data_IF_782090687829
#
_entry.id   IF_782090687829
#
_cell.length_a   1.000
_cell.length_b   1.000
_cell.length_c   1.000
_cell.angle_alpha   90.00
_cell.angle_beta   90.00
_cell.angle_gamma   90.00
#
_symmetry.space_group_name_H-M   'P 1'
#
loop_
_entity.id
_entity.type
_entity.pdbx_description
1 polymer ?
#
# COMPACT_ATOMS: atom_id res chain seq x y z
N UNK A 1 -12.35 -14.50 12.37
CA UNK A 1 -11.94 -13.83 11.21
C UNK A 1 -10.49 -13.38 10.81
N UNK A 2 -10.09 -14.71 10.17
CA UNK A 2 -8.24 -14.27 9.79
C UNK A 2 -8.68 -13.64 8.25
N UNK A 3 -8.02 -13.28 7.55
CA UNK A 3 -7.59 -12.81 6.00
C UNK A 3 -6.59 -12.97 5.80
N UNK A 4 -6.03 -13.88 5.39
CA UNK A 4 -4.87 -14.51 4.92
C UNK A 4 -3.90 -13.30 3.68
N UNK A 5 -3.49 -12.68 3.85
CA UNK A 5 -2.68 -12.15 2.48
C UNK A 5 -2.07 -13.33 1.97
N UNK A 6 -2.76 -13.88 0.48
CA UNK A 6 -2.33 -14.68 0.10
C UNK A 6 -0.54 -14.59 -0.34
N UNK A 7 0.26 -15.41 0.80
CA UNK A 7 1.68 -15.50 0.52
C UNK A 7 2.10 -16.55 -0.18
N UNK A 8 2.41 -16.32 -1.38
CA UNK A 8 2.61 -16.95 -2.62
C UNK A 8 4.13 -17.68 -2.38
N UNK A 9 4.40 -18.65 -2.79
CA UNK A 9 6.14 -19.03 -2.41
C UNK A 9 6.72 -18.35 -3.26
N UNK A 10 8.21 -18.32 -2.60
CA UNK A 10 8.99 -17.19 -3.19
C UNK A 10 9.85 -17.84 -4.02
N UNK A 11 9.19 -17.30 -5.45
CA UNK A 11 10.05 -17.98 -6.70
C UNK A 11 11.13 -16.52 -6.55
N UNK A 12 12.44 -16.58 -5.91
CA UNK A 12 13.12 -16.00 -5.92
C UNK A 12 13.92 -16.31 -7.06
N UNK A 13 14.26 -15.75 -8.43
CA UNK A 13 15.21 -15.87 -9.17
C UNK A 13 16.30 -15.31 -8.32
N UNK A 14 17.55 -16.18 -7.90
CA UNK A 14 18.41 -15.87 -6.86
C UNK A 14 19.29 -14.90 -8.39
N UNK A 15 19.10 -13.58 -8.16
CA UNK A 15 20.27 -12.62 -8.64
C UNK A 15 21.17 -12.33 -7.63
N UNK A 16 22.43 -13.00 -7.51
CA UNK A 16 23.63 -12.41 -6.93
C UNK A 16 24.10 -11.36 -7.68
N UNK A 17 23.74 -10.29 -6.87
CA UNK A 17 24.15 -8.96 -7.57
C UNK A 17 25.64 -8.81 -7.06
N UNK A 18 26.52 -9.41 -8.03
CA UNK A 18 28.05 -8.77 -8.16
C UNK A 18 27.73 -6.91 -8.05
N UNK A 19 28.53 -6.71 -6.70
CA UNK A 19 28.52 -5.11 -7.00
C UNK A 19 30.15 -5.07 -7.83
N UNK A 20 29.82 -4.77 -9.05
CA UNK A 20 31.15 -4.44 -9.75
C UNK A 20 31.19 -3.03 -9.48
N UNK A 21 32.88 -2.54 -8.64
CA UNK A 21 32.43 -1.36 -8.71
C UNK A 21 32.70 -0.47 -10.08
N UNK A 22 31.72 0.68 -10.39
CA UNK A 22 32.17 1.17 -11.89
C UNK A 22 33.62 2.30 -11.78
N UNK A 23 34.05 1.91 -12.88
CA UNK A 23 35.61 2.28 -12.98
C UNK A 23 34.88 4.27 -13.67
N UNK A 24 35.61 5.23 -12.60
CA UNK A 24 34.99 6.53 -13.00
C UNK A 24 36.10 7.09 -13.75
N UNK A 25 36.08 7.97 -14.91
CA UNK A 25 36.44 8.96 -15.72
C UNK A 25 37.42 9.64 -14.38
N UNK A 26 38.50 9.96 -15.28
CA UNK A 26 39.60 11.57 -14.40
C UNK A 26 39.30 12.46 -15.27
N UNK A 27 38.10 13.46 -14.32
CA UNK A 27 37.95 14.69 -14.29
C UNK A 27 38.89 15.50 -13.69
N UNK A 28 38.75 16.53 -14.76
CA UNK A 28 40.34 17.86 -14.57
C UNK A 28 39.27 18.66 -13.29
N UNK A 29 40.29 19.57 -12.83
CA UNK A 29 40.12 20.41 -11.40
C UNK A 29 39.61 21.45 -11.72
N UNK A 30 38.49 21.98 -11.49
CA UNK A 30 38.35 23.22 -11.09
C UNK A 30 37.76 23.38 -9.97
N UNK A 31 38.09 24.19 -8.92
CA UNK A 31 38.25 24.75 -7.86
C UNK A 31 36.56 25.90 -7.85
N UNK A 32 35.93 25.50 -6.94
CA UNK A 32 34.49 26.16 -6.73
C UNK A 32 34.61 25.73 -5.17
N UNK A 33 34.85 26.83 -4.38
CA UNK A 33 34.39 27.40 -2.56
C UNK A 33 33.11 26.46 -2.66
N UNK A 34 32.84 25.21 -1.92
CA UNK A 34 31.16 24.82 -1.85
C UNK A 34 31.29 24.98 0.07
N UNK A 35 29.66 25.51 0.33
CA UNK A 35 29.40 25.45 1.65
C UNK A 35 29.05 23.68 2.13
N UNK A 36 30.04 23.38 3.12
CA UNK A 36 29.75 22.49 3.23
C UNK A 36 28.70 22.08 4.23
N UNK A 37 27.03 21.31 3.39
CA UNK A 37 26.50 20.63 3.90
C UNK A 37 26.69 19.34 4.22
N UNK A 38 26.79 18.87 5.17
CA UNK A 38 26.99 17.82 5.64
C UNK A 38 25.45 16.67 5.54
N UNK A 39 25.62 16.26 4.16
CA UNK A 39 24.71 14.93 4.14
C UNK A 39 25.39 13.89 4.54
N UNK A 40 24.30 13.79 5.87
CA UNK A 40 25.15 12.59 6.61
C UNK A 40 23.77 12.23 5.54
N UNK A 41 24.25 10.88 4.88
CA UNK A 41 24.13 9.78 4.72
C UNK A 41 23.32 8.79 5.16
N UNK A 42 21.98 9.29 5.71
CA UNK A 42 21.73 7.99 7.07
C UNK A 42 21.51 6.40 6.14
N UNK A 43 21.81 5.86 6.56
CA UNK A 43 21.96 4.08 6.17
C UNK A 43 20.53 3.90 6.75
N UNK A 44 19.03 3.50 6.55
CA UNK A 44 17.79 2.99 7.00
C UNK A 44 18.78 1.51 7.89
N UNK A 45 19.07 0.46 7.08
CA UNK A 45 19.38 -0.25 8.35
C UNK A 45 19.80 -0.55 9.03
N UNK A 46 20.89 0.53 9.58
CA UNK A 46 21.49 1.13 10.63
C UNK A 46 20.97 1.68 11.72
N UNK A 47 20.11 2.57 11.22
CA UNK A 47 19.07 3.78 11.69
C UNK A 47 17.88 3.13 12.33
N UNK A 48 17.10 2.26 11.47
CA UNK A 48 16.20 1.51 11.53
C UNK A 48 15.99 0.88 12.51
N UNK A 49 16.72 0.37 14.40
CA UNK A 49 16.88 -0.66 15.08
C UNK A 49 16.30 -0.20 16.52
N UNK A 50 15.64 -1.43 17.04
CA UNK A 50 15.24 -1.43 18.44
C UNK A 50 15.98 -0.33 19.51
N UNK A 51 17.32 -0.65 19.00
CA UNK A 51 18.33 0.47 19.98
C UNK A 51 17.96 2.05 19.80
N UNK A 52 17.80 2.52 18.61
CA UNK A 52 17.81 3.99 18.04
C UNK A 52 16.72 3.99 18.02
N UNK A 53 15.47 3.88 18.73
CA UNK A 53 13.75 3.90 18.80
C UNK A 53 13.93 5.20 19.64
N UNK A 54 14.68 5.46 20.07
CA UNK A 54 14.51 7.21 20.71
C UNK A 54 14.29 8.50 19.85
N UNK A 55 15.40 7.88 18.64
CA UNK A 55 15.79 8.98 17.39
C UNK A 55 14.70 8.59 16.36
N UNK A 56 14.45 7.55 15.95
CA UNK A 56 13.36 7.21 14.50
C UNK A 56 11.77 7.54 15.45
N UNK A 57 11.50 7.58 16.52
CA UNK A 57 10.27 7.42 17.12
C UNK A 57 10.38 9.34 17.62
N UNK A 58 11.08 10.36 17.40
CA UNK A 58 10.87 11.65 17.36
C UNK A 58 10.47 12.05 15.91
N UNK A 59 9.41 12.95 16.11
CA UNK A 59 9.03 13.51 14.54
C UNK A 59 10.01 14.76 13.97
N UNK A 60 10.85 15.07 14.99
CA UNK A 60 12.05 16.30 14.14
C UNK A 60 12.97 15.50 13.16
N UNK A 61 13.02 14.36 13.26
CA UNK A 61 13.74 13.61 13.10
C UNK A 61 13.49 13.33 11.21
N UNK A 62 12.43 13.14 11.26
CA UNK A 62 11.50 13.13 10.68
C UNK A 62 11.49 14.30 9.12
N UNK A 63 10.97 15.53 9.88
CA UNK A 63 11.03 17.09 9.81
C UNK A 63 12.32 17.15 8.53
N UNK A 64 13.79 16.49 9.73
CA UNK A 64 14.98 16.91 8.66
C UNK A 64 14.78 15.70 7.53
N UNK A 65 14.33 15.02 7.59
CA UNK A 65 14.29 14.11 5.94
C UNK A 65 13.82 14.36 5.15
N UNK A 66 12.68 14.93 5.82
CA UNK A 66 11.21 15.53 4.23
C UNK A 66 11.17 17.20 4.47
N UNK A 67 12.28 18.57 4.86
CA UNK A 67 11.55 19.12 4.88
C UNK A 67 10.46 20.10 4.43
N UNK A 68 9.95 19.33 3.60
CA UNK A 68 9.03 20.20 2.50
C UNK A 68 7.56 19.70 2.82
N UNK A 69 7.45 18.74 4.01
CA UNK A 69 6.75 17.97 4.13
C UNK A 69 5.85 18.02 6.16
N UNK A 70 4.54 18.61 6.14
CA UNK A 70 4.27 18.69 7.84
C UNK A 70 4.16 17.39 8.50
N UNK A 71 4.90 17.43 9.77
CA UNK A 71 3.86 16.59 11.04
C UNK A 71 3.32 17.49 12.00
N UNK A 72 2.20 17.24 12.18
CA UNK A 72 1.95 18.22 13.12
C UNK A 72 1.85 16.99 14.68
N UNK A 73 2.62 18.10 16.03
CA UNK A 73 3.05 16.98 17.07
C UNK A 73 1.39 16.55 17.84
N UNK A 74 0.70 17.77 17.52
CA UNK A 74 -0.50 18.04 18.87
C UNK A 74 -1.61 18.19 17.40
N UNK A 75 -2.62 17.52 17.95
CA UNK A 75 -4.22 17.83 17.21
C UNK A 75 -4.38 19.29 17.43
N UNK A 76 -3.85 20.62 16.36
CA UNK A 76 -4.50 21.67 16.21
C UNK A 76 -5.89 21.95 16.39
N UNK A 77 -6.25 22.72 17.27
CA UNK A 77 -7.32 23.29 17.36
C UNK A 77 -7.66 24.25 15.94
N UNK A 78 -6.93 24.02 14.78
CA UNK A 78 -7.93 24.45 13.86
C UNK A 78 -9.51 24.31 13.19
N UNK A 79 -10.25 24.98 14.24
CA UNK A 79 -11.46 24.94 13.99
C UNK A 79 -12.11 25.86 12.12
N UNK A 80 -11.18 25.77 11.14
CA UNK A 80 -11.83 25.72 10.40
C UNK A 80 -13.44 24.69 10.35
N UNK A 81 -14.14 25.31 9.92
CA UNK A 81 -15.47 24.78 9.71
C UNK A 81 -15.47 24.65 7.96
N UNK A 82 -14.97 23.50 7.98
CA UNK A 82 -14.65 22.42 6.85
C UNK A 82 -15.82 21.94 6.81
N UNK A 83 -16.78 22.49 5.76
CA UNK A 83 -17.99 22.38 5.34
C UNK A 83 -17.41 20.81 4.78
N UNK A 84 -18.44 19.86 4.91
CA UNK A 84 -18.19 18.60 4.83
C UNK A 84 -17.82 18.49 3.44
N UNK A 85 -17.54 17.85 2.94
CA UNK A 85 -17.22 17.84 1.22
C UNK A 85 -18.43 17.43 0.81
N UNK A 86 -18.99 18.56 0.23
CA UNK A 86 -19.85 18.51 -0.85
C UNK A 86 -19.62 17.24 -1.91
N UNK A 87 -20.42 16.06 -2.29
CA UNK A 87 -19.88 15.08 -3.36
C UNK A 87 -19.26 15.03 -4.01
N UNK A 88 -17.91 15.02 -3.91
CA UNK A 88 -16.92 15.49 -4.53
C UNK A 88 -16.64 14.21 -6.21
N UNK A 89 -17.98 13.68 -6.03
CA UNK A 89 -17.68 13.04 -7.49
C UNK A 89 -19.21 13.22 -7.59
N UNK A 90 -20.00 13.45 -9.04
CA UNK A 90 -21.04 13.65 -9.26
C UNK A 90 -22.09 12.12 -9.24
N UNK A 91 -23.58 12.32 -8.88
CA UNK A 91 -23.75 11.43 -8.32
C UNK A 91 -23.55 10.44 -9.76
N UNK A 92 -23.73 10.67 -11.35
CA UNK A 92 -23.31 9.62 -12.03
C UNK A 92 -22.35 8.94 -12.16
N UNK A 93 -21.23 10.11 -11.85
CA UNK A 93 -20.02 9.23 -12.01
C UNK A 93 -19.49 8.28 -10.83
N UNK A 94 -20.06 8.76 -9.81
CA UNK A 94 -19.97 7.50 -8.57
C UNK A 94 -20.69 6.61 -8.99
N UNK A 95 -21.77 6.12 -9.68
CA UNK A 95 -23.00 5.32 -10.09
C UNK A 95 -22.32 4.35 -11.18
N UNK A 96 -21.61 5.01 -12.05
CA UNK A 96 -21.16 4.61 -13.31
C UNK A 96 -19.59 3.48 -12.87
N UNK A 97 -18.98 4.37 -11.66
CA UNK A 97 -17.53 3.64 -11.04
C UNK A 97 -18.22 2.29 -10.02
N UNK A 98 -19.65 2.20 -9.82
CA UNK A 98 -20.08 1.13 -8.85
C UNK A 98 -20.28 0.24 -10.03
N UNK A 99 -20.66 0.46 -11.23
CA UNK A 99 -21.42 -0.51 -12.08
C UNK A 99 -19.88 -1.42 -12.93
N UNK A 100 -18.90 -0.61 -12.81
CA UNK A 100 -17.75 -1.05 -13.55
C UNK A 100 -17.30 -2.29 -12.56
N UNK A 101 -17.03 -1.14 -11.21
CA UNK A 101 -16.18 -2.49 -10.22
C UNK A 101 -17.06 -3.72 -9.91
N UNK A 102 -18.78 -3.81 -10.43
CA UNK A 102 -19.29 -4.95 -10.46
C UNK A 102 -19.30 -5.43 -11.62
N UNK A 103 -18.96 -5.02 -12.50
CA UNK A 103 -19.34 -5.76 -13.92
C UNK A 103 -17.69 -5.91 -14.43
N UNK A 104 -16.68 -5.49 -13.89
CA UNK A 104 -15.12 -5.55 -14.09
C UNK A 104 -14.81 -6.35 -13.13
N UNK A 105 -14.43 -6.00 -11.94
CA UNK A 105 -13.88 -6.26 -10.95
C UNK A 105 -13.01 -4.46 -10.29
N UNK A 106 -12.91 -3.68 -11.87
CA UNK A 106 -12.13 -2.40 -11.27
C UNK A 106 -12.66 -0.98 -11.98
N UNK A 107 -12.47 0.19 -11.94
CA UNK A 107 -12.99 1.37 -12.34
C UNK A 107 -11.66 2.49 -12.55
N UNK A 108 -11.78 3.23 -13.31
CA UNK A 108 -10.83 4.20 -13.64
C UNK A 108 -11.36 5.42 -13.43
N UNK A 109 -10.54 6.14 -12.65
CA UNK A 109 -11.40 7.32 -12.24
C UNK A 109 -10.35 8.44 -12.93
N UNK A 110 -10.89 9.68 -13.88
CA UNK A 110 -9.77 10.48 -14.25
C UNK A 110 -10.16 11.69 -13.99
N UNK A 111 -9.11 12.36 -13.48
CA UNK A 111 -9.09 13.32 -12.46
C UNK A 111 -9.54 14.83 -13.00
N UNK A 112 -9.56 14.79 -14.47
CA UNK A 112 -9.83 16.12 -14.92
C UNK A 112 -10.86 16.74 -14.93
N UNK A 113 -11.94 15.96 -15.53
CA UNK A 113 -13.55 15.93 -16.16
C UNK A 113 -14.21 15.57 -15.57
N UNK A 114 -14.68 14.57 -14.14
CA UNK A 114 -15.40 14.31 -13.73
C UNK A 114 -16.06 14.45 -12.41
N UNK A 115 -15.04 15.60 -11.68
CA UNK A 115 -15.08 15.85 -10.36
C UNK A 115 -16.21 17.42 -11.13
N UNK A 116 -17.36 17.53 -10.66
CA UNK A 116 -18.16 18.42 -11.49
C UNK A 116 -17.93 19.66 -12.04
N UNK A 117 -17.72 20.40 -13.02
CA UNK A 117 -18.43 21.65 -13.39
C UNK A 117 -19.18 22.17 -12.67
N UNK A 118 -18.66 22.67 -11.27
CA UNK A 118 -19.40 23.43 -10.51
C UNK A 118 -19.10 24.61 -11.66
N UNK A 119 -20.03 25.55 -11.70
CA UNK A 119 -20.01 26.88 -12.41
C UNK A 119 -19.01 28.00 -11.89
N UNK A 120 -18.62 27.67 -10.79
CA UNK A 120 -17.55 28.78 -10.43
C UNK A 120 -16.07 28.50 -10.91
N UNK A 121 -15.88 28.46 -11.93
CA UNK A 121 -14.61 28.42 -12.39
C UNK A 121 -13.31 28.21 -11.63
N UNK A 122 -13.02 27.36 -10.34
CA UNK A 122 -12.66 27.31 -8.93
C UNK A 122 -12.00 25.36 -9.27
N UNK A 123 -10.83 24.78 -9.41
CA UNK A 123 -10.08 23.90 -8.77
C UNK A 123 -10.74 22.40 -9.42
N UNK A 124 -9.57 22.30 -10.42
CA UNK A 124 -8.46 21.34 -10.23
C UNK A 124 -7.73 22.19 -8.64
N UNK A 125 -8.01 21.36 -7.78
CA UNK A 125 -7.41 22.76 -6.11
C UNK A 125 -6.09 22.13 -6.61
N UNK A 126 -5.58 23.51 -6.43
CA UNK A 126 -3.57 23.81 -6.69
C UNK A 126 -3.65 23.11 -6.06
N UNK A 127 -3.69 22.88 -4.39
CA UNK A 127 -3.14 22.17 -3.44
C UNK A 127 -2.84 20.95 -3.62
N UNK A 128 -4.08 19.66 -4.36
CA UNK A 128 -3.64 18.41 -4.69
C UNK A 128 -2.17 18.43 -5.52
N UNK A 129 -2.08 19.03 -6.76
CA UNK A 129 -0.83 18.89 -7.80
C UNK A 129 0.44 19.27 -6.95
N UNK A 130 0.27 20.22 -5.60
CA UNK A 130 1.65 20.59 -5.19
C UNK A 130 1.78 19.98 -3.96
N UNK A 131 0.88 19.14 -3.71
CA UNK A 131 0.77 18.09 -2.29
C UNK A 131 1.98 16.85 -3.19
N UNK A 132 0.97 16.27 -4.48
CA UNK A 132 1.56 15.17 -5.02
C UNK A 132 3.13 15.36 -4.75
N UNK A 133 3.53 16.59 -6.18
CA UNK A 133 4.77 16.53 -6.33
C UNK A 133 5.60 16.74 -4.80
N UNK A 134 5.23 17.59 -3.84
CA UNK A 134 6.05 17.33 -2.82
C UNK A 134 6.26 16.11 -1.71
N UNK A 135 4.88 14.92 -2.69
CA UNK A 135 5.17 13.53 -1.81
C UNK A 135 6.42 12.93 -2.47
N UNK A 136 6.22 13.50 -4.31
CA UNK A 136 7.06 12.41 -5.05
C UNK A 136 8.48 12.77 -4.56
N UNK A 137 8.76 14.12 -4.14
CA UNK A 137 10.26 14.77 -4.26
C UNK A 137 10.63 14.19 -2.79
N UNK A 138 9.58 13.83 -1.73
CA UNK A 138 10.12 13.40 -0.31
C UNK A 138 10.09 12.07 -0.61
N UNK A 139 9.19 11.21 -1.71
CA UNK A 139 9.45 9.32 -1.31
C UNK A 139 10.95 9.41 -2.21
N UNK A 140 11.03 10.33 -3.01
CA UNK A 140 12.32 10.01 -4.07
C UNK A 140 13.71 10.03 -3.04
N UNK A 141 13.45 11.21 -2.25
CA UNK A 141 14.81 11.57 -1.33
C UNK A 141 14.93 10.25 -0.19
N UNK A 142 13.64 9.80 0.60
CA UNK A 142 13.39 9.01 1.20
C UNK A 142 14.19 7.17 0.77
N UNK A 143 13.86 6.97 -0.54
CA UNK A 143 14.38 5.94 -1.41
C UNK A 143 15.97 6.51 -1.59
N UNK A 144 16.27 7.53 -2.09
CA UNK A 144 17.62 7.56 -2.76
C UNK A 144 18.12 7.80 -2.11
N UNK A 145 18.44 8.90 -1.58
CA UNK A 145 19.25 9.23 -0.06
C UNK A 145 19.32 8.33 1.51
N UNK A 146 18.21 7.71 1.69
CA UNK A 146 18.30 7.05 2.66
C UNK A 146 17.76 5.67 3.20
N UNK A 147 17.57 4.91 1.52
CA UNK A 147 17.26 3.32 1.28
C UNK A 147 15.79 3.29 2.37
N UNK A 148 14.98 4.10 2.11
CA UNK A 148 13.86 4.27 3.84
C UNK A 148 12.58 3.54 2.70
N UNK A 149 11.79 2.65 2.90
CA UNK A 149 10.83 2.53 2.02
C UNK A 149 9.66 3.40 1.97
N UNK A 150 8.93 3.82 0.78
CA UNK A 150 8.17 4.73 0.31
C UNK A 150 6.76 4.83 1.19
N UNK A 151 6.64 3.69 2.33
CA UNK A 151 5.33 3.34 2.91
C UNK A 151 5.82 4.74 4.09
N UNK A 152 6.99 4.85 4.54
CA UNK A 152 7.26 6.05 5.48
C UNK A 152 6.55 7.33 5.05
N UNK A 153 6.35 7.69 3.93
CA UNK A 153 5.52 8.94 3.55
C UNK A 153 4.64 9.15 4.27
N UNK A 154 3.82 7.91 5.13
CA UNK A 154 2.75 8.18 5.82
C UNK A 154 2.70 8.51 7.36
N UNK A 155 3.99 8.95 7.53
CA UNK A 155 4.40 10.16 8.81
C UNK A 155 3.92 11.42 8.61
N UNK A 156 3.44 11.94 7.59
CA UNK A 156 3.85 13.20 6.96
C UNK A 156 2.36 13.40 6.64
N UNK A 157 1.24 14.74 7.24
CA UNK A 157 0.26 15.54 7.21
C UNK A 157 -0.25 15.73 5.93
N UNK A 158 0.92 15.87 4.19
CA UNK A 158 0.44 15.78 2.91
C UNK A 158 -0.27 14.36 3.02
N UNK A 159 0.18 13.35 3.42
CA UNK A 159 -0.40 11.70 2.87
C UNK A 159 -1.91 11.78 3.36
N UNK A 160 -2.04 12.48 4.48
CA UNK A 160 -3.24 12.13 5.44
C UNK A 160 -4.16 13.08 4.32
N UNK A 161 -4.32 13.91 4.04
CA UNK A 161 -4.90 14.92 2.63
C UNK A 161 -5.26 14.15 1.53
N UNK A 162 -4.08 13.06 1.23
CA UNK A 162 -4.34 12.65 0.16
C UNK A 162 -5.33 11.53 0.58
N UNK A 163 -5.37 10.67 1.77
CA UNK A 163 -6.04 9.88 2.87
C UNK A 163 -7.58 10.30 2.66
N UNK A 164 -7.77 11.62 3.27
CA UNK A 164 -9.15 12.23 3.30
C UNK A 164 -9.35 12.00 1.56
N UNK A 165 -8.81 12.38 0.75
CA UNK A 165 -9.69 12.44 -0.64
C UNK A 165 -9.91 11.03 -1.13
N UNK A 166 -9.28 10.27 -0.47
CA UNK A 166 -9.25 9.23 -1.05
C UNK A 166 -10.13 8.18 -0.50
N UNK A 167 -10.13 8.78 0.79
CA UNK A 167 -11.82 8.34 1.52
C UNK A 167 -13.22 9.24 1.04
N UNK A 168 -12.89 9.64 0.95
CA UNK A 168 -14.26 10.52 -0.02
C UNK A 168 -14.65 10.00 -1.32
N UNK A 169 -13.55 9.05 -1.78
CA UNK A 169 -13.98 8.98 -3.47
C UNK A 169 -14.50 7.77 -3.34
N UNK A 170 -13.41 6.88 -2.29
CA UNK A 170 -14.05 5.48 -1.99
C UNK A 170 -15.29 5.14 -1.42
N UNK A 171 -16.13 6.69 -0.44
CA UNK A 171 -17.03 6.23 0.33
C UNK A 171 -18.49 6.86 -0.81
N UNK A 172 -17.69 7.74 -1.74
CA UNK A 172 -19.19 8.07 -3.11
C UNK A 172 -18.82 6.44 -3.93
N UNK A 173 -17.95 5.73 -4.00
CA UNK A 173 -18.19 4.52 -5.33
C UNK A 173 -17.56 3.24 -5.03
N UNK A 174 -18.01 3.12 -3.21
CA UNK A 174 -18.10 1.88 -3.12
C UNK A 174 -19.77 1.62 -2.06
N UNK A 175 -19.84 0.49 -1.54
CA UNK A 175 -21.09 0.21 -0.68
C UNK A 175 -21.42 1.06 0.60
N UNK A 176 -22.26 1.60 1.10
CA UNK A 176 -22.23 2.07 1.94
C UNK A 176 -21.89 1.46 3.41
N UNK A 177 -21.68 0.57 3.24
CA UNK A 177 -21.42 0.03 4.53
C UNK A 177 -19.73 -0.01 4.80
N UNK A 178 -19.13 -0.11 3.24
CA UNK A 178 -17.49 -0.05 3.59
C UNK A 178 -17.35 1.85 4.15
N UNK A 179 -16.29 1.01 4.82
CA UNK A 179 -15.60 2.35 6.15
C UNK A 179 -13.72 2.04 5.57
N UNK A 180 -13.20 3.16 5.67
CA UNK A 180 -12.20 3.78 5.74
C UNK A 180 -10.75 2.65 6.67
N UNK A 181 -10.13 1.83 5.59
CA UNK A 181 -9.89 0.71 6.28
C UNK A 181 -8.29 0.74 7.31
N UNK A 182 -7.66 1.70 6.85
CA UNK A 182 -6.45 2.28 6.98
C UNK A 182 -5.21 1.46 6.62
N UNK A 183 -5.72 0.18 5.49
CA UNK A 183 -4.88 -0.36 4.60
C UNK A 183 -4.00 0.55 3.86
N UNK A 184 -2.86 1.27 4.14
CA UNK A 184 -2.15 2.07 3.01
C UNK A 184 -0.99 2.17 2.78
N UNK A 185 -0.67 1.89 1.84
CA UNK A 185 0.86 1.39 1.27
C UNK A 185 1.51 2.43 0.18
N UNK A 186 2.66 2.79 0.37
CA UNK A 186 3.71 3.79 -0.34
C UNK A 186 4.64 2.72 -1.37
N UNK A 187 4.28 3.06 -2.60
CA UNK A 187 5.48 2.00 -3.70
C UNK A 187 6.73 3.08 -4.32
N UNK A 188 7.61 2.84 -4.50
CA UNK A 188 8.87 3.43 -5.42
C UNK A 188 8.99 2.22 -6.46
N UNK A 189 9.02 2.35 -7.62
CA UNK A 189 9.60 1.42 -8.55
C UNK A 189 10.52 2.23 -9.30
N UNK A 190 11.71 2.08 -9.46
CA UNK A 190 12.35 2.34 -10.64
C UNK A 190 13.36 0.60 -11.04
N UNK A 191 12.93 0.52 -12.49
CA UNK A 191 12.98 -0.45 -13.43
C UNK A 191 14.94 -0.38 -13.99
N UNK A 192 14.73 0.95 -13.62
CA UNK A 192 16.71 0.85 -13.74
C UNK A 192 17.53 0.31 -12.71
N UNK A 193 16.66 -0.13 -11.40
CA UNK A 193 17.69 -0.49 -10.55
C UNK A 193 16.62 -2.00 -10.35
N UNK A 194 16.28 -2.46 -11.51
CA UNK A 194 15.82 -3.63 -11.24
C UNK A 194 14.58 -4.22 -10.34
N UNK A 195 14.11 -2.84 -10.03
CA UNK A 195 13.22 -2.59 -9.30
C UNK A 195 11.70 -3.00 -9.88
N UNK A 196 10.37 -4.11 -9.50
CA UNK A 196 9.44 -4.74 -9.99
C UNK A 196 8.30 -4.67 -9.02
N UNK A 197 7.36 -4.21 -9.90
CA UNK A 197 5.92 -4.36 -9.01
C UNK A 197 5.46 -5.77 -8.38
N UNK A 198 4.65 -6.14 -7.82
CA UNK A 198 4.15 -7.14 -7.37
C UNK A 198 3.87 -8.35 -8.66
N UNK A 199 3.85 -9.33 -8.16
CA UNK A 199 3.23 -10.70 -8.92
C UNK A 199 2.09 -10.64 -8.94
N UNK A 200 1.31 -11.30 -9.92
CA UNK A 200 -0.01 -11.80 -10.03
C UNK A 200 -0.27 -12.70 -8.79
N UNK A 201 -1.75 -11.65 -8.44
CA UNK A 201 -2.53 -11.74 -7.13
C UNK A 201 -3.62 -11.41 -6.73
N UNK A 202 -4.32 -11.39 -5.47
CA UNK A 202 -5.73 -10.78 -5.28
C UNK A 202 -5.30 -10.06 -3.68
N UNK A 203 -5.83 -8.99 -3.88
CA UNK A 203 -5.65 -8.97 -2.25
C UNK A 203 -6.18 -9.23 -1.23
N UNK A 204 -7.46 -10.32 -1.16
CA UNK A 204 -7.91 -11.13 -0.32
C UNK A 204 -8.14 -12.02 -0.63
N UNK A 205 -8.23 -13.39 -0.01
CA UNK A 205 -9.23 -14.50 -0.12
C UNK A 205 -9.69 -14.38 1.02
N UNK A 206 -11.09 -14.47 0.87
CA UNK A 206 -11.79 -15.21 2.35
C UNK A 206 -11.50 -16.56 2.66
N UNK A 207 -10.97 -16.82 4.42
CA UNK A 207 -10.32 -18.00 4.21
C UNK A 207 -11.04 -19.01 4.63
N UNK A 208 -10.87 -20.10 4.01
CA UNK A 208 -11.75 -21.32 4.52
C UNK A 208 -11.66 -21.74 5.77
N UNK A 209 -11.26 -20.66 6.43
CA UNK A 209 -11.00 -21.43 8.15
C UNK A 209 -12.29 -20.98 8.80
N UNK A 210 -13.37 -20.25 8.10
CA UNK A 210 -14.43 -20.60 8.82
C UNK A 210 -14.80 -21.85 8.38
N UNK A 211 -14.89 -23.14 9.02
CA UNK A 211 -14.92 -24.67 8.69
C UNK A 211 -16.29 -24.74 7.58
N UNK A 212 -15.92 -24.78 6.32
CA UNK A 212 -17.23 -24.38 5.63
C UNK A 212 -17.84 -25.40 5.83
N UNK A 213 -19.57 -24.59 6.41
CA UNK A 213 -20.50 -25.22 6.70
C UNK A 213 -20.74 -26.91 6.24
N UNK A 214 -20.91 -28.08 6.57
CA UNK A 214 -20.51 -29.24 5.51
C UNK A 214 -21.93 -29.47 4.70
N UNK A 215 -21.26 -28.79 2.87
CA UNK A 215 -22.16 -29.08 1.79
C UNK A 215 -21.69 -27.19 1.22
N UNK A 216 -20.93 -26.16 2.00
CA UNK A 216 -20.60 -25.13 0.95
C UNK A 216 -20.01 -24.78 0.74
N UNK A 217 -20.06 -24.57 -1.14
CA UNK A 217 -18.70 -24.64 -2.09
C UNK A 217 -17.75 -23.21 -2.21
N UNK A 218 -16.35 -23.42 -2.32
CA UNK A 218 -15.55 -22.07 -2.55
C UNK A 218 -16.30 -21.07 -3.46
N UNK A 219 -16.89 -21.30 -4.28
CA UNK A 219 -17.85 -20.05 -4.76
C UNK A 219 -18.73 -19.55 -3.62
N UNK A 220 -19.16 -20.54 -2.87
CA UNK A 220 -20.29 -19.56 -1.68
C UNK A 220 -19.41 -18.88 -0.35
N UNK A 221 -18.33 -19.32 -0.51
CA UNK A 221 -17.51 -18.41 0.49
C UNK A 221 -17.10 -17.11 -0.74
N UNK A 222 -16.71 -16.81 -1.20
CA UNK A 222 -16.24 -16.28 -2.31
C UNK A 222 -17.66 -15.03 -2.30
N UNK A 223 -18.95 -15.52 -2.73
CA UNK A 223 -20.25 -14.73 -2.62
C UNK A 223 -20.36 -14.05 -1.20
N UNK A 224 -19.98 -14.36 -0.39
CA UNK A 224 -19.88 -13.86 1.17
C UNK A 224 -19.10 -12.64 1.61
N UNK A 225 -18.02 -13.02 0.18
CA UNK A 225 -16.84 -11.37 0.89
C UNK A 225 -17.27 -10.14 -0.31
N UNK A 226 -18.80 -10.52 -1.01
CA UNK A 226 -19.44 -9.63 -1.69
C UNK A 226 -21.04 -9.14 -0.94
N UNK A 227 -21.59 -7.53 -1.31
CA UNK A 227 -22.64 -7.05 -0.50
C UNK A 227 -23.91 -8.07 -1.12
N UNK A 228 -24.92 -8.65 -0.92
CA UNK A 228 -26.07 -8.27 -1.81
C UNK A 228 -26.12 -7.87 -3.57
N UNK A 229 -26.10 -6.94 -3.31
CA UNK A 229 -25.95 -6.30 -4.80
C UNK A 229 -25.02 -6.34 -5.40
N UNK A 230 -24.17 -7.39 -4.91
CA UNK A 230 -22.93 -7.57 -5.93
C UNK A 230 -21.67 -6.30 -5.52
N UNK A 231 -21.92 -5.68 -4.67
CA UNK A 231 -20.62 -4.63 -4.55
C UNK A 231 -19.65 -5.53 -4.09
N UNK A 232 -18.39 -5.19 -3.60
CA UNK A 232 -17.31 -5.86 -3.19
C UNK A 232 -17.50 -4.95 -1.63
N UNK A 233 -16.58 -5.70 -0.71
CA UNK A 233 -16.91 -5.19 1.41
C UNK A 233 -15.43 -5.02 1.22
N UNK A 234 -14.54 -5.16 0.02
CA UNK A 234 -13.24 -4.45 0.28
C UNK A 234 -12.84 -3.57 -1.06
N UNK A 235 -12.45 -2.81 -1.42
CA UNK A 235 -11.80 -1.74 -2.67
C UNK A 235 -11.06 -0.88 -2.13
N UNK A 236 -9.67 -1.43 -3.03
CA UNK A 236 -8.72 -0.39 -2.92
C UNK A 236 -8.80 0.58 -3.91
N UNK A 237 -8.38 2.16 -3.56
CA UNK A 237 -8.02 2.94 -4.51
C UNK A 237 -6.47 2.75 -4.58
N UNK A 238 -5.76 2.38 -6.12
CA UNK A 238 -4.26 3.14 -6.11
C UNK A 238 -4.60 4.27 -6.76
N UNK A 239 -3.74 5.13 -6.58
CA UNK A 239 -3.78 6.73 -7.15
C UNK A 239 -1.86 6.63 -7.79
N UNK A 240 -1.90 6.96 -8.49
CA UNK A 240 -0.03 7.36 -8.91
C UNK A 240 0.15 8.56 -8.69
N UNK A 241 1.54 8.95 -8.66
CA UNK A 241 2.06 9.64 -7.98
C UNK A 241 2.87 10.57 -8.95
N UNK A 242 3.48 9.88 -9.68
CA UNK A 242 3.87 9.69 -10.91
C UNK A 242 3.32 9.41 -12.12
N UNK A 243 3.48 9.26 -13.32
CA UNK A 243 3.21 8.74 -14.48
C UNK A 243 3.52 7.39 -14.61
N UNK A 244 2.75 6.65 -14.51
CA UNK A 244 2.92 5.27 -14.84
C UNK A 244 2.52 4.66 -16.37
N UNK A 245 2.92 3.79 -16.63
CA UNK A 245 2.74 3.74 -18.04
C UNK A 245 3.37 1.98 -17.99
N UNK A 246 3.12 0.98 -19.19
CA UNK A 246 3.83 -0.36 -19.01
C UNK A 246 5.53 -0.10 -18.75
N UNK A 247 5.97 1.05 -19.42
CA UNK A 247 7.23 1.13 -19.35
C UNK A 247 7.74 0.73 -17.96
N UNK A 248 7.30 1.80 -16.65
CA UNK A 248 7.53 1.43 -15.30
C UNK A 248 6.84 1.11 -14.37
N UNK A 249 6.22 -0.22 -15.05
CA UNK A 249 5.71 -0.68 -13.94
C UNK A 249 3.87 -0.42 -14.17
N UNK A 250 3.40 -0.01 -14.98
CA UNK A 250 1.70 0.25 -14.20
C UNK A 250 1.03 -0.88 -13.91
N UNK A 251 -0.31 -0.60 -13.17
CA UNK A 251 -1.01 -1.76 -12.83
C UNK A 251 -1.46 -2.59 -14.22
N UNK A 252 -1.61 -4.16 -13.75
CA UNK A 252 -2.19 -4.64 -14.95
C UNK A 252 -3.08 -5.51 -13.99
N UNK A 253 -4.36 -5.97 -15.12
CA UNK A 253 -5.37 -6.41 -14.47
C UNK A 253 -5.81 -7.81 -15.35
N UNK A 254 -6.50 -8.78 -14.94
CA UNK A 254 -7.55 -9.65 -15.54
C UNK A 254 -8.88 -9.15 -15.35
N UNK A 255 -9.74 -7.99 -16.03
CA UNK A 255 -10.76 -8.08 -15.89
C UNK A 255 -11.95 -9.26 -15.25
N UNK A 256 -12.97 -9.37 -14.60
CA UNK A 256 -13.91 -10.13 -13.54
C UNK A 256 -14.49 -11.44 -14.75
N UNK A 257 -14.75 -10.69 -15.75
CA UNK A 257 -15.51 -11.71 -17.28
C UNK A 257 -14.46 -12.81 -17.63
N UNK A 258 -13.43 -12.72 -17.10
CA UNK A 258 -12.30 -13.18 -17.52
C UNK A 258 -11.48 -14.42 -16.75
N UNK A 259 -11.92 -14.16 -15.34
CA UNK A 259 -11.23 -14.81 -14.63
C UNK A 259 -11.89 -15.58 -13.83
N UNK A 260 -12.16 -17.31 -13.90
CA UNK A 260 -12.84 -17.94 -13.22
C UNK A 260 -12.89 -17.98 -11.81
N UNK A 261 -11.92 -17.69 -11.49
CA UNK A 261 -11.12 -17.56 -9.42
C UNK A 261 -11.98 -16.17 -9.47
N UNK A 262 -12.11 -14.91 -9.82
CA UNK A 262 -12.48 -14.42 -9.06
C UNK A 262 -13.70 -14.43 -8.44
N UNK A 263 -14.92 -15.26 -9.36
CA UNK A 263 -16.29 -15.87 -8.28
C UNK A 263 -16.14 -17.20 -8.10
N UNK A 264 -15.08 -18.22 -8.48
CA UNK A 264 -15.63 -19.36 -8.05
C UNK A 264 -14.35 -19.51 -6.78
N UNK A 265 -14.01 -18.70 -6.37
CA UNK A 265 -12.35 -18.63 -5.79
C UNK A 265 -11.34 -19.39 -6.20
N UNK A 266 -10.15 -19.23 -5.74
CA UNK A 266 -9.00 -20.08 -6.17
C UNK A 266 -9.19 -21.54 -5.52
N UNK A 267 -9.15 -22.68 -5.72
CA UNK A 267 -8.79 -23.91 -5.02
C UNK A 267 -8.04 -24.40 -4.81
N UNK A 268 -7.85 -23.69 -3.30
CA UNK A 268 -6.13 -24.55 -2.14
C UNK A 268 -6.50 -25.65 -1.86
N UNK A 269 -7.55 -26.56 -2.31
CA UNK A 269 -7.76 -27.37 -1.76
C UNK A 269 -6.35 -28.51 -2.18
N UNK A 270 -5.13 -29.34 -1.21
CA UNK A 270 -3.94 -29.85 -1.18
C UNK A 270 -4.26 -31.22 -1.88
N UNK A 271 -5.49 -31.57 -1.83
CA UNK A 271 -6.18 -32.87 -2.46
C UNK A 271 -6.64 -32.69 -3.65
N UNK A 272 -7.11 -31.07 -4.19
CA UNK A 272 -6.98 -31.54 -6.04
C UNK A 272 -6.01 -31.50 -6.77
N UNK A 273 -6.15 -32.64 -7.61
CA UNK A 273 -5.00 -33.12 -8.87
C UNK A 273 -4.78 -31.55 -9.54
N UNK A 274 -5.33 -30.60 -9.55
CA UNK A 274 -5.30 -29.39 -10.20
C UNK A 274 -4.62 -28.49 -9.80
N UNK A 275 -3.69 -28.64 -9.47
CA UNK A 275 -2.15 -27.61 -8.64
C UNK A 275 -1.70 -26.10 -9.72
N UNK A 276 -3.30 -25.64 -10.35
CA UNK A 276 -2.85 -24.99 -11.36
C UNK A 276 -2.88 -23.27 -10.46
N UNK A 277 -2.11 -22.81 -10.97
CA UNK A 277 -2.26 -21.64 -10.11
C UNK A 277 -2.96 -20.55 -10.56
N UNK A 278 -3.56 -19.29 -10.16
CA UNK A 278 -4.73 -18.29 -10.39
C UNK A 278 -4.72 -17.52 -11.50
N UNK A 279 -3.41 -17.32 -12.12
CA UNK A 279 -3.08 -17.08 -13.71
C UNK A 279 -2.69 -18.23 -14.49
N UNK A 280 -2.08 -19.13 -14.08
CA UNK A 280 -2.41 -20.05 -15.17
C UNK A 280 -4.18 -20.63 -15.62
N UNK A 281 -4.56 -20.95 -14.79
CA UNK A 281 -6.23 -21.13 -14.83
C UNK A 281 -7.10 -19.97 -15.48
N UNK A 282 -7.01 -19.27 -15.31
CA UNK A 282 -7.50 -17.55 -16.26
C UNK A 282 -7.06 -17.49 -17.20
N UNK A 283 -5.78 -17.59 -17.62
CA UNK A 283 -4.91 -17.85 -19.06
C UNK A 283 -4.82 -19.19 -19.56
N UNK A 284 -5.51 -19.83 -20.16
CA UNK A 284 -5.21 -21.01 -20.25
C UNK A 284 -5.22 -21.60 -21.71
N UNK A 285 -4.93 -20.09 -22.95
CA UNK A 285 -5.05 -20.17 -24.21
C UNK A 285 -4.08 -19.53 -24.83
N UNK A 286 -3.40 -19.35 -25.82
CA UNK A 286 -2.83 -18.10 -26.54
C UNK A 286 -3.49 -16.56 -26.28
N UNK A 287 -4.81 -17.32 -26.53
CA UNK A 287 -5.83 -16.05 -26.97
C UNK A 287 -6.16 -15.54 -25.92
N UNK A 288 -6.14 -16.11 -24.28
CA UNK A 288 -6.78 -15.51 -23.55
C UNK A 288 -5.30 -14.71 -22.77
N UNK A 289 -4.50 -14.35 -23.53
CA UNK A 289 -3.45 -13.35 -22.80
C UNK A 289 -4.08 -11.66 -23.57
N UNK A 290 -4.96 -11.51 -24.38
CA UNK A 290 -5.44 -11.01 -24.97
C UNK A 290 -6.55 -10.22 -23.87
N UNK A 291 -6.92 -10.97 -22.68
CA UNK A 291 -7.95 -10.34 -22.09
C UNK A 291 -6.96 -9.56 -20.78
N UNK A 292 -5.59 -9.69 -20.56
CA UNK A 292 -4.76 -8.71 -20.04
C UNK A 292 -5.34 -7.36 -20.47
N UNK A 293 -5.25 -6.36 -19.25
CA UNK A 293 -5.11 -5.31 -19.47
C UNK A 293 -4.30 -4.38 -19.01
N UNK A 294 -3.20 -3.25 -19.42
CA UNK A 294 -2.46 -2.24 -19.04
C UNK A 294 -3.14 -1.24 -18.38
N UNK A 295 -2.98 -0.97 -17.36
CA UNK A 295 -3.89 0.73 -16.91
C UNK A 295 -2.69 1.28 -17.00
N UNK A 296 -2.09 2.30 -17.68
CA UNK A 296 -1.43 3.29 -17.43
C UNK A 296 -1.89 4.59 -16.83
N UNK A 297 -1.53 5.44 -15.99
CA UNK A 297 -2.26 6.39 -14.91
C UNK A 297 -1.30 7.86 -15.15
N UNK A 298 -1.66 8.48 -15.61
CA UNK A 298 -1.15 9.96 -15.61
C UNK A 298 -1.01 10.58 -13.85
N UNK A 299 -0.05 10.89 -13.49
CA UNK A 299 0.30 11.40 -11.92
C UNK A 299 -1.16 12.53 -11.64
N UNK A 300 -1.55 11.38 -10.28
CA UNK A 300 -2.69 11.99 -9.72
C UNK A 300 -3.92 11.46 -10.52
N UNK A 301 -4.19 10.41 -10.92
CA UNK A 301 -5.16 9.49 -11.78
C UNK A 301 -5.21 8.06 -10.87
N UNK A 302 -6.35 7.71 -10.71
CA UNK A 302 -6.60 6.41 -10.04
C UNK A 302 -6.97 5.19 -10.53
N UNK A 303 -7.15 4.19 -10.22
CA UNK A 303 -7.76 3.12 -10.04
C UNK A 303 -8.42 2.36 -9.29
N UNK A 304 -9.54 2.49 -9.24
CA UNK A 304 -10.41 1.16 -7.80
C UNK A 304 -10.56 0.11 -8.15
N UNK A 305 -10.32 -0.68 -7.54
CA UNK A 305 -9.80 -1.89 -7.48
C UNK A 305 -10.69 -3.05 -6.30
N UNK A 306 -11.55 -4.26 -6.86
CA UNK A 306 -11.71 -5.05 -5.71
C UNK A 306 -10.92 -5.60 -5.19
N UNK A 307 -11.20 -6.71 -3.97
CA UNK A 307 -10.17 -7.23 -3.69
C UNK A 307 -9.58 -8.64 -4.21
N UNK A 308 -11.05 -9.04 -5.35
CA UNK A 308 -10.88 -9.84 -5.75
C UNK A 308 -9.98 -10.46 -7.29
N UNK A 309 -10.07 -8.84 -7.56
CA UNK A 309 -9.25 -8.52 -9.06
C UNK A 309 -7.71 -8.92 -8.98
N UNK A 310 -7.71 -9.87 -10.10
CA UNK A 310 -6.11 -10.50 -10.21
C UNK A 310 -5.62 -9.07 -11.18
N UNK A 311 -4.65 -8.82 -10.39
CA UNK A 311 -3.75 -7.53 -10.37
C UNK A 311 -2.45 -8.04 -10.26
N UNK A 312 -1.40 -7.23 -11.13
CA UNK A 312 0.10 -6.74 -10.34
C UNK A 312 0.77 -5.80 -11.24
N UNK A 313 1.72 -5.71 -11.19
CA UNK A 313 3.29 -4.62 -11.40
C UNK A 313 3.76 -5.71 -12.62
N UNK A 314 4.06 -4.70 -14.00
CA UNK A 314 4.84 -5.23 -14.67
C UNK A 314 6.20 -5.37 -14.33
N UNK A 315 7.06 -6.30 -14.85
CA UNK A 315 8.69 -5.88 -15.12
C UNK A 315 8.82 -4.94 -15.86
N UNK A 316 8.82 -3.61 -15.72
CA UNK A 316 9.65 -2.11 -16.31
C UNK A 316 10.38 -2.10 -17.30
N UNK A 317 10.40 -1.57 -18.25
CA UNK A 317 11.90 -1.80 -19.15
C UNK A 317 13.13 -1.16 -18.55
N UNK A 318 14.11 -1.88 -18.25
CA UNK A 318 15.16 -1.26 -17.38
C UNK A 318 16.16 -0.56 -18.87
N UNK A 319 15.93 -0.62 -20.05
CA UNK A 319 16.94 -0.47 -20.92
C UNK A 319 16.47 0.83 -21.80
N UNK A 320 14.51 1.35 -21.09
CA UNK A 320 13.69 2.46 -21.73
C UNK A 320 14.75 3.72 -22.23
N UNK A 321 15.35 4.17 -22.93
CA UNK A 321 16.13 5.64 -23.50
C UNK A 321 15.56 6.54 -23.49
N UNK A 322 14.02 6.53 -22.99
CA UNK A 322 13.71 7.64 -23.46
C UNK A 322 14.14 8.47 -22.10
N UNK A 323 14.49 9.90 -22.34
CA UNK A 323 14.88 11.19 -21.76
C UNK A 323 13.26 11.20 -21.12
N UNK A 324 12.88 10.82 -20.30
CA UNK A 324 11.34 10.85 -19.02
C UNK A 324 10.32 9.91 -18.67
N UNK A 325 11.64 8.13 -18.81
CA UNK A 325 11.28 7.34 -17.77
C UNK A 325 11.35 7.76 -16.43
N UNK A 326 10.64 8.01 -15.80
CA UNK A 326 10.34 7.99 -14.26
C UNK A 326 9.96 7.01 -13.34
N UNK A 327 10.81 6.90 -12.23
CA UNK A 327 10.06 5.98 -11.25
C UNK A 327 8.69 5.68 -11.03
N UNK A 328 7.87 5.14 -11.00
CA UNK A 328 6.79 4.62 -10.67
C UNK A 328 6.58 4.82 -9.70
N UNK A 329 5.91 5.70 -8.78
CA UNK A 329 5.87 6.26 -7.23
C UNK A 329 4.02 6.24 -7.23
N UNK A 330 3.07 5.72 -6.20
CA UNK A 330 2.46 5.35 -6.01
C UNK A 330 1.84 5.30 -5.01
N UNK A 331 0.60 5.25 -4.06
CA UNK A 331 0.06 5.24 -3.10
C UNK A 331 -1.46 4.55 -3.13
N UNK A 332 -1.70 3.75 -2.50
CA UNK A 332 -3.33 2.86 -2.21
C UNK A 332 -3.88 3.61 -0.72
N UNK A 333 -5.08 3.61 -0.75
CA UNK A 333 -6.06 3.93 0.57
C UNK A 333 -7.18 2.61 -0.09
N UNK A 334 -8.02 2.03 0.93
CA UNK A 334 -8.98 0.72 1.47
C UNK A 334 -9.70 0.97 2.15
N UNK A 335 -11.15 1.12 1.49
CA UNK A 335 -12.81 0.95 2.20
C UNK A 335 -12.77 -0.46 2.78
N UNK A 336 -13.32 -0.72 3.55
CA UNK A 336 -14.19 -2.54 3.58
C UNK A 336 -15.19 -2.69 4.58
N UNK A 337 -15.92 -3.31 4.27
CA UNK A 337 -16.94 -3.38 5.63
C UNK A 337 -16.64 -4.00 6.53
N UNK A 338 -16.39 -3.38 7.91
CA UNK A 338 -16.22 -4.13 9.39
C UNK A 338 -16.47 -5.49 9.39
N UNK A 339 -17.35 -6.09 8.83
CA UNK A 339 -17.79 -7.62 9.20
C UNK A 339 -17.02 -8.37 8.11
N UNK A 340 -16.52 -7.84 7.28
CA UNK A 340 -15.51 -8.54 6.26
C UNK A 340 -13.51 -8.32 6.65
N UNK A 341 -13.49 -6.91 6.56
CA UNK A 341 -12.04 -6.55 7.94
C UNK A 341 -12.46 -5.52 8.33
N UNK A 342 -12.13 -5.32 9.29
CA UNK A 342 -12.01 -4.22 10.14
C UNK A 342 -10.95 -3.58 10.00
N UNK A 343 -11.41 -1.87 10.07
CA UNK A 343 -10.45 -0.99 10.13
C UNK A 343 -9.08 -1.33 10.80
N UNK A 344 -8.07 -1.03 10.58
CA UNK A 344 -6.45 -1.30 11.71
C UNK A 344 -6.83 -0.26 12.54
N UNK A 345 -6.94 0.92 13.16
CA UNK A 345 -7.06 1.56 13.64
C UNK A 345 -8.32 1.53 14.92
N UNK A 346 -8.18 1.46 15.99
CA UNK A 346 -9.42 1.33 16.97
C UNK A 346 -10.01 2.68 17.28
N UNK A 347 -11.54 2.28 17.32
CA UNK A 347 -12.17 3.91 17.71
C UNK A 347 -11.30 4.72 18.69
N UNK A 348 -10.97 4.09 19.84
CA UNK A 348 -9.66 4.66 20.67
C UNK A 348 -9.01 5.65 20.21
N UNK A 349 -8.11 5.45 18.84
CA UNK A 349 -7.15 5.72 18.36
C UNK A 349 -7.69 7.22 17.76
N UNK A 350 -8.81 7.38 17.57
CA UNK A 350 -9.53 8.60 16.45
C UNK A 350 -10.01 9.28 17.76
N UNK A 351 -10.27 9.36 19.09
CA UNK A 351 -11.07 9.86 19.92
C UNK A 351 -10.03 11.35 20.19
N UNK A 352 -10.53 12.25 19.54
CA UNK A 352 -9.85 13.34 20.79
C UNK A 352 -9.99 13.21 21.95
N UNK A 353 -9.08 13.71 22.73
CA UNK A 353 -9.10 14.08 24.01
C UNK A 353 -9.75 15.23 24.51
N UNK A 354 -11.45 14.67 24.13
CA UNK A 354 -12.28 15.69 24.36
C UNK A 354 -13.11 15.91 25.59
N UNK A 355 -12.38 16.00 26.86
CA UNK A 355 -12.97 16.53 28.02
C UNK A 355 -14.48 17.01 27.98
N UNK A 356 -14.96 17.40 26.53
CA UNK A 356 -16.39 17.78 26.58
C UNK A 356 -17.35 17.04 26.56
N UNK A 357 -18.47 16.59 27.56
CA UNK A 357 -19.49 15.66 26.85
C UNK A 357 -20.05 16.51 26.07
N UNK A 358 -20.27 16.38 24.95
CA UNK A 358 -21.88 16.28 24.07
C UNK A 358 -22.47 15.49 23.55
N UNK A 359 -23.54 15.51 24.23
CA UNK A 359 -24.75 14.69 24.39
C UNK A 359 -25.46 14.60 22.99
N UNK A 360 -24.68 14.09 22.18
CA UNK A 360 -25.27 13.52 20.76
C UNK A 360 -24.94 12.21 20.29
N UNK A 361 -25.04 11.26 20.55
CA UNK A 361 -24.58 9.60 20.12
C UNK A 361 -25.36 9.40 19.09
N UNK A 362 -25.66 10.51 18.03
CA UNK A 362 -26.14 9.77 16.55
C UNK A 362 -25.67 10.87 15.48
N UNK A 363 -24.63 10.91 15.20
CA UNK A 363 -24.48 11.02 13.85
C UNK A 363 -22.71 11.60 13.31
N UNK A 364 -21.61 11.10 14.04
CA UNK A 364 -20.40 11.58 13.54
C UNK A 364 -19.47 10.55 13.38
N UNK A 365 -19.61 9.09 12.80
CA UNK A 365 -18.95 8.68 12.05
C UNK A 365 -18.09 9.17 10.99
N UNK A 366 -18.48 9.94 10.20
CA UNK A 366 -18.31 10.50 8.59
C UNK A 366 -16.95 11.53 8.94
N UNK A 367 -16.87 12.23 10.45
CA UNK A 367 -16.05 13.39 10.77
C UNK A 367 -14.90 13.13 11.41
N UNK A 368 -14.68 11.41 11.44
CA UNK A 368 -13.70 11.48 12.07
C UNK A 368 -12.23 11.24 10.82
N UNK A 369 -12.30 11.73 10.11
CA UNK A 369 -11.28 12.19 9.33
C UNK A 369 -11.14 13.35 9.12
N UNK A 370 -11.41 14.46 9.57
CA UNK A 370 -11.70 15.38 9.57
C UNK A 370 -9.72 15.74 9.78
N UNK A 371 -8.98 15.37 11.35
CA UNK A 371 -7.83 15.50 11.42
C UNK A 371 -6.77 14.41 11.21
N UNK A 372 -5.33 14.61 10.96
CA UNK A 372 -4.87 13.23 10.83
C UNK A 372 -4.28 12.74 11.45
N UNK A 373 -4.13 11.47 12.19
CA UNK A 373 -3.48 11.00 13.43
C UNK A 373 -2.27 11.10 14.27
N UNK A 374 -2.35 11.22 15.35
CA UNK A 374 -0.73 11.68 16.08
C UNK A 374 0.54 11.17 15.38
N UNK A 375 1.40 11.69 15.39
CA UNK A 375 2.72 11.02 14.95
C UNK A 375 2.83 9.75 15.00
N UNK A 376 2.90 9.46 16.74
CA UNK A 376 2.87 7.93 17.28
C UNK A 376 2.06 7.00 16.46
N UNK A 377 0.70 6.82 16.42
CA UNK A 377 -0.14 6.55 15.57
C UNK A 377 0.32 5.76 14.57
N UNK A 378 0.84 7.08 13.51
CA UNK A 378 0.98 7.46 12.01
C UNK A 378 2.58 5.73 11.82
N UNK A 379 2.93 5.91 12.81
CA UNK A 379 4.25 5.34 13.21
C UNK A 379 3.69 4.00 13.44
N UNK A 380 2.68 3.75 14.57
CA UNK A 380 2.35 2.73 14.70
C UNK A 380 1.80 1.56 13.72
N UNK A 381 1.10 1.96 13.06
CA UNK A 381 0.58 2.06 11.63
C UNK A 381 1.43 1.31 10.71
N UNK A 382 2.43 2.54 10.26
CA UNK A 382 3.68 2.07 9.52
C UNK A 382 4.56 0.89 9.56
N UNK A 383 4.76 0.60 11.21
CA UNK A 383 5.59 -0.30 11.73
C UNK A 383 4.67 -1.59 11.38
N UNK A 384 3.00 -1.84 11.85
CA UNK A 384 2.13 -2.54 11.56
C UNK A 384 2.38 -3.26 10.00
N UNK A 385 2.18 -2.14 9.22
CA UNK A 385 1.85 -2.25 7.75
C UNK A 385 3.25 -3.45 7.20
N UNK A 386 4.06 -2.76 7.87
CA UNK A 386 5.72 -3.31 7.13
C UNK A 386 5.39 -4.56 7.64
N UNK A 387 5.27 -5.19 9.07
CA UNK A 387 5.24 -6.81 9.29
C UNK A 387 4.02 -7.52 8.12
N UNK A 388 3.25 -7.08 8.00
CA UNK A 388 2.28 -7.46 7.32
C UNK A 388 2.84 -7.84 5.62
N UNK A 389 3.40 -6.64 5.29
CA UNK A 389 3.85 -6.86 3.86
C UNK A 389 5.85 -7.04 3.90
N UNK A 390 6.24 -7.62 4.71
CA UNK A 390 7.54 -7.70 5.22
C UNK A 390 8.19 -8.32 3.81
N UNK A 391 7.82 -9.21 3.42
CA UNK A 391 7.89 -9.78 2.21
C UNK A 391 8.38 -8.89 1.23
N UNK A 392 8.17 -7.55 0.76
CA UNK A 392 7.51 -6.59 -0.29
C UNK A 392 8.61 -5.74 0.00
N UNK A 393 9.11 -5.59 1.48
CA UNK A 393 10.09 -4.19 1.55
C UNK A 393 11.60 -4.60 2.15
N UNK A 394 11.84 -5.98 1.43
CA UNK A 394 13.36 -6.83 1.86
C UNK A 394 13.52 -6.01 3.01
N UNK A 395 12.78 -6.05 4.61
CA UNK A 395 13.47 -5.23 5.48
C UNK A 395 14.58 -6.31 5.90
N UNK A 396 15.99 -5.92 6.77
CA UNK A 396 16.58 -6.88 7.82
C UNK A 396 15.88 -7.07 9.00
N UNK A 397 16.57 -8.23 9.44
CA UNK A 397 15.82 -8.73 10.55
C UNK A 397 16.20 -7.73 11.82
N UNK A 398 16.69 -7.13 11.81
CA UNK A 398 16.67 -5.78 12.58
C UNK A 398 15.60 -5.05 12.61
N UNK A 399 15.39 -4.66 11.58
CA UNK A 399 14.24 -3.47 11.02
C UNK A 399 12.89 -4.31 11.58
N UNK A 400 13.11 -5.34 10.81
CA UNK A 400 11.50 -6.11 11.45
C UNK A 400 11.28 -6.15 12.89
N UNK A 401 12.34 -6.44 13.75
CA UNK A 401 12.23 -6.46 15.41
C UNK A 401 11.78 -5.18 15.54
N UNK A 402 12.22 -4.30 15.24
CA UNK A 402 12.55 -2.59 15.51
C UNK A 402 11.07 -2.58 15.65
N UNK A 403 10.11 -2.97 14.19
CA UNK A 403 8.39 -2.98 14.14
C UNK A 403 7.91 -3.22 15.07
N UNK A 404 8.29 -4.35 15.20
CA UNK A 404 7.45 -5.64 16.41
C UNK A 404 7.48 -5.49 17.89
N UNK A 405 8.54 -4.67 18.11
CA UNK A 405 8.76 -4.31 19.64
C UNK A 405 8.32 -3.14 19.83
N UNK A 406 8.24 -1.78 18.48
CA UNK A 406 7.09 -0.79 18.42
C UNK A 406 5.74 -1.10 18.95
N UNK A 407 5.11 -2.01 17.88
CA UNK A 407 3.76 -2.57 17.97
C UNK A 407 3.43 -3.20 18.93
N UNK A 408 4.41 -4.03 19.86
CA UNK A 408 4.21 -4.82 21.33
C UNK A 408 3.98 -3.38 21.93
N UNK A 409 4.73 -2.51 22.23
CA UNK A 409 4.61 -1.66 23.15
C UNK A 409 3.28 -0.24 23.00
N UNK A 410 3.26 -0.33 21.77
CA UNK A 410 1.86 0.48 21.22
C UNK A 410 0.97 0.32 20.81
N UNK A 411 0.49 -1.30 20.45
CA UNK A 411 -0.87 -1.39 19.66
C UNK A 411 -1.96 -1.79 20.80
N UNK A 412 -1.89 -2.00 21.83
CA UNK A 412 -2.80 -2.43 22.67
C UNK A 412 -4.25 -1.30 22.53
N UNK A 413 -4.02 -0.63 22.71
CA UNK A 413 -5.43 0.52 22.55
C UNK A 413 -5.94 1.29 21.51
N UNK A 414 -4.88 0.85 20.60
CA UNK A 414 -4.15 1.70 19.13
C UNK A 414 -4.40 0.76 17.71
N UNK A 415 -4.71 -0.59 17.72
CA UNK A 415 -4.34 -1.08 16.77
C UNK A 415 -6.01 -2.37 16.70
N UNK A 416 -6.79 -2.29 16.17
CA UNK A 416 -8.05 -3.55 16.44
C UNK A 416 -7.32 -4.77 16.57
N UNK A 417 -8.59 -5.68 17.37
CA UNK A 417 -7.57 -6.64 17.95
C UNK A 417 -7.50 -7.85 16.90
N UNK A 418 -7.85 -7.78 15.89
CA UNK A 418 -7.46 -8.71 14.76
C UNK A 418 -6.35 -8.49 14.20
N UNK A 419 -6.29 -7.11 13.46
CA UNK A 419 -5.45 -6.87 12.84
C UNK A 419 -3.79 -6.89 13.67
N UNK A 420 -4.44 -6.57 15.72
CA UNK A 420 -2.82 -7.17 15.99
C UNK A 420 -2.53 -8.23 16.06
N UNK A 421 -3.72 -9.22 16.15
CA UNK A 421 -3.02 -10.77 16.13
C UNK A 421 -2.50 -10.94 14.87
N UNK A 422 -3.10 -10.45 13.47
CA UNK A 422 -2.26 -10.53 12.29
C UNK A 422 -0.70 -9.97 11.97
N UNK A 423 -0.63 -8.76 12.79
CA UNK A 423 0.17 -8.37 13.16
C UNK A 423 1.71 -9.18 13.85
N UNK A 424 1.18 -10.11 15.16
CA UNK A 424 1.63 -10.85 15.72
C UNK A 424 2.51 -12.42 14.70
N UNK A 425 1.23 -12.44 13.85
CA UNK A 425 1.51 -13.83 13.63
C UNK A 425 2.41 -13.33 12.03
N UNK A 426 2.34 -12.70 11.30
CA UNK A 426 3.36 -12.03 10.45
C UNK A 426 4.93 -11.91 11.01
N UNK A 427 5.09 -11.35 11.91
CA UNK A 427 6.18 -11.37 12.53
C UNK A 427 7.02 -12.41 12.90
N UNK A 428 6.30 -13.59 13.80
CA UNK A 428 6.45 -14.85 14.09
C UNK A 428 6.73 -15.60 12.69
N UNK A 429 6.24 -15.48 11.63
CA UNK A 429 6.54 -16.30 10.28
C UNK A 429 7.70 -15.50 9.42
N UNK A 430 8.07 -14.20 9.28
CA UNK A 430 8.95 -13.33 9.14
C UNK A 430 10.50 -13.67 9.81
N UNK A 431 10.33 -14.03 11.02
CA UNK A 431 11.56 -14.55 11.97
C UNK A 431 11.95 -15.90 11.58
N UNK A 432 10.98 -16.75 11.39
CA UNK A 432 10.89 -18.23 11.37
C UNK A 432 11.86 -18.35 9.70
N UNK A 433 11.27 -17.57 8.97
CA UNK A 433 11.98 -17.95 7.45
C UNK A 433 13.39 -17.46 7.53
N UNK A 434 13.66 -15.92 8.36
CA UNK A 434 15.33 -15.73 8.51
C UNK A 434 15.75 -16.91 9.23
N UNK A 435 15.67 -17.52 10.38
CA UNK A 435 16.51 -18.38 10.92
C UNK A 435 16.49 -19.51 9.52
N UNK A 436 15.42 -20.11 9.43
CA UNK A 436 15.84 -21.04 8.43
C UNK A 436 16.87 -20.68 7.05
N UNK A 437 16.81 -19.41 6.87
CA UNK A 437 17.46 -18.83 5.63
C UNK A 437 19.35 -18.98 6.09
N UNK A 438 19.07 -18.22 7.28
CA UNK A 438 21.16 -18.62 8.34
C UNK A 438 21.29 -20.04 8.36
N UNK A 439 20.12 -21.03 8.49
CA UNK A 439 20.29 -22.33 8.71
C UNK A 439 20.92 -22.78 7.17
N UNK A 440 20.15 -22.53 6.79
CA UNK A 440 20.58 -22.81 4.89
C UNK A 440 22.34 -22.01 4.16
N UNK A 441 22.40 -21.00 4.60
CA UNK A 441 23.54 -20.41 4.32
C UNK A 441 24.75 -21.01 5.07
N UNK A 442 24.65 -21.42 6.71
CA UNK A 442 25.35 -22.22 7.68
C UNK A 442 25.90 -23.62 6.73
N UNK A 443 24.56 -24.48 6.33
CA UNK A 443 25.05 -25.52 5.63
C UNK A 443 25.76 -25.68 4.50
N UNK A 444 25.90 -24.80 3.56
CA UNK A 444 26.52 -24.46 2.22
C UNK A 444 27.93 -24.08 2.91
N UNK A 445 27.84 -23.40 3.54
CA UNK A 445 29.59 -22.68 3.71
C UNK A 445 30.29 -23.64 4.12
N UNK A 446 29.42 -24.92 4.94
CA UNK A 446 30.24 -25.77 5.17
C UNK A 446 30.85 -27.17 4.98
N UNK A 447 29.93 -27.13 3.60
CA UNK A 447 30.04 -27.92 2.70
C UNK A 447 31.35 -27.41 1.01
N UNK A 448 31.24 -26.10 1.45
CA UNK A 448 32.53 -25.66 0.31
C UNK A 448 33.99 -26.16 0.84
N UNK A 449 34.08 -25.66 2.49
CA UNK A 449 35.11 -25.94 3.47
C UNK A 449 35.78 -27.57 3.33
N UNK A 450 34.70 -28.73 3.46
CA UNK A 450 35.30 -29.88 2.87
C UNK A 450 35.85 -30.37 1.86
N UNK A 451 35.80 -29.66 0.44
CA UNK A 451 36.00 -29.56 -0.68
C UNK A 451 37.17 -28.95 -0.93
N UNK A 452 37.80 -28.41 -0.23
CA UNK A 452 39.15 -27.88 -0.47
C UNK A 452 40.31 -28.31 0.70
#
# INVERSE_FOLDING_TARGET
ARNRVCAWPSGQANYVIHQTKPNQPKQSRQNKKRVSAISLNMDFVSFFTSKKRSQWSDPSQWRQLCPSLTITDEMEKEGENIKQPSQLLSSITSQQMRSHLIDDGYALLNNQNEIGNSSNGRNETPDNKKVIQALVSSITTLHKQHSIPATFIILYDETWKLAKYGSSVLSSCTHTNNEFNYDILAWYIDPREGMVGFSPHRDRQPDEEEEPKKGMTGGDIVKRSFHKDGQAKYVTMWMALTDATPENSCLYVLPKKFDPGYSAGDNNSDDDDDKSDPLSRALPTKESYQNIRALPRPSGQSVLFTHRILHWGSKGNENSSSEGLTPRIAISFVSSDPTFERPYLSSASLKRDSQCPTNEESQHQHDQFLSPPPFRIRLLLVCAQLLIYHQRFNLSKECVRACYDYCKEHAEDHLDEAYRRKVFVEFVKAMKEWDEKEAAEKKNNSKTDCTK
#
